data_IF_958637721751
#
_entry.id   IF_958637721751
#
_cell.length_a   1.000
_cell.length_b   1.000
_cell.length_c   1.000
_cell.angle_alpha   90.00
_cell.angle_beta   90.00
_cell.angle_gamma   90.00
#
_symmetry.space_group_name_H-M   'P 1'
#
loop_
_entity.id
_entity.type
_entity.pdbx_description
1 polymer ?
#
# COMPACT_ATOMS: atom_id res chain seq x y z
N UNK A 1 -52.63 -6.56 -42.33
CA UNK A 1 -52.16 -5.81 -40.48
C UNK A 1 -50.62 -5.65 -40.91
N UNK A 2 -50.71 -4.19 -41.48
CA UNK A 2 -49.01 -4.14 -41.37
C UNK A 2 -48.24 -3.69 -39.88
N UNK A 3 -47.47 -4.96 -39.54
CA UNK A 3 -46.42 -4.64 -38.22
C UNK A 3 -44.91 -3.75 -39.26
N UNK A 4 -45.44 -2.84 -38.84
CA UNK A 4 -44.14 -1.81 -38.92
C UNK A 4 -42.83 -1.93 -38.24
N UNK A 5 -41.76 -2.64 -39.01
CA UNK A 5 -40.11 -2.96 -38.43
C UNK A 5 -40.26 -1.50 -37.80
N UNK A 6 -40.03 -1.55 -36.68
CA UNK A 6 -38.90 -0.74 -36.19
C UNK A 6 -37.92 -0.99 -35.76
N UNK A 7 -37.02 -1.02 -36.93
CA UNK A 7 -35.34 -0.69 -36.75
C UNK A 7 -35.10 0.76 -36.14
N UNK A 8 -34.72 0.68 -34.75
CA UNK A 8 -34.30 1.40 -34.03
C UNK A 8 -32.81 1.78 -34.66
N UNK A 9 -32.78 2.38 -35.60
CA UNK A 9 -31.20 2.89 -36.61
C UNK A 9 -30.45 3.59 -35.48
N UNK A 10 -29.55 2.88 -34.63
CA UNK A 10 -28.48 3.92 -34.21
C UNK A 10 -28.21 4.47 -34.55
N UNK A 11 -28.55 5.76 -35.13
CA UNK A 11 -27.43 6.86 -35.52
C UNK A 11 -26.62 7.15 -34.81
N UNK A 12 -25.40 6.60 -34.59
CA UNK A 12 -24.12 6.44 -34.28
C UNK A 12 -23.30 8.25 -34.91
N UNK A 13 -24.12 8.99 -34.33
CA UNK A 13 -23.12 10.24 -34.55
C UNK A 13 -21.73 10.28 -34.54
N UNK A 14 -20.65 10.38 -35.81
CA UNK A 14 -19.67 10.17 -35.61
C UNK A 14 -19.64 11.69 -35.00
N UNK A 15 -19.65 12.17 -33.42
CA UNK A 15 -19.09 13.12 -33.32
C UNK A 15 -17.46 13.16 -32.88
N UNK A 16 -17.38 14.44 -34.24
CA UNK A 16 -16.09 14.30 -34.52
C UNK A 16 -15.30 14.91 -33.57
N UNK A 17 -14.37 14.22 -33.47
CA UNK A 17 -13.16 13.85 -31.80
C UNK A 17 -12.07 15.21 -32.30
N UNK A 18 -12.85 16.66 -32.05
CA UNK A 18 -11.93 17.75 -32.27
C UNK A 18 -11.62 17.79 -30.97
N UNK A 19 -10.23 17.94 -31.22
CA UNK A 19 -9.65 18.55 -29.63
C UNK A 19 -9.95 19.97 -29.42
N UNK A 20 -10.47 19.69 -28.66
CA UNK A 20 -11.05 21.30 -27.12
C UNK A 20 -9.80 21.90 -27.82
N UNK A 21 -10.15 23.89 -28.08
CA UNK A 21 -9.04 24.31 -28.09
C UNK A 21 -8.78 24.75 -26.74
N UNK A 22 -7.30 25.75 -26.69
CA UNK A 22 -6.57 25.82 -25.44
C UNK A 22 -7.37 26.63 -24.67
N UNK A 23 -8.23 27.98 -24.93
CA UNK A 23 -9.27 28.70 -24.50
C UNK A 23 -10.48 28.11 -23.80
N UNK A 24 -10.76 27.01 -24.74
CA UNK A 24 -12.13 26.21 -23.89
C UNK A 24 -11.54 25.21 -22.75
N UNK A 25 -10.07 24.32 -22.79
CA UNK A 25 -9.35 23.59 -22.00
C UNK A 25 -9.24 24.99 -20.89
N UNK A 26 -9.29 25.96 -21.17
CA UNK A 26 -8.45 27.34 -19.72
C UNK A 26 -10.15 27.46 -18.91
N UNK A 27 -10.92 27.25 -19.55
CA UNK A 27 -12.20 28.29 -19.69
C UNK A 27 -12.93 26.75 -18.28
N UNK A 28 -12.96 25.51 -18.69
CA UNK A 28 -13.04 23.87 -18.21
C UNK A 28 -12.37 24.04 -16.85
N UNK A 29 -10.95 24.26 -16.92
CA UNK A 29 -9.89 24.32 -15.81
C UNK A 29 -10.58 25.46 -14.45
N UNK A 30 -10.78 26.63 -14.97
CA UNK A 30 -11.60 27.52 -13.99
C UNK A 30 -12.39 27.29 -13.76
N UNK A 31 -13.29 26.74 -14.05
CA UNK A 31 -14.64 26.24 -13.74
C UNK A 31 -14.57 24.92 -13.20
N UNK A 32 -13.50 24.27 -12.95
CA UNK A 32 -13.33 22.93 -12.27
C UNK A 32 -12.45 23.51 -11.26
N UNK A 33 -11.46 24.01 -11.05
CA UNK A 33 -11.03 24.53 -10.25
C UNK A 33 -11.79 24.95 -9.30
N UNK A 34 -13.28 25.72 -9.21
CA UNK A 34 -14.35 26.50 -8.19
C UNK A 34 -14.98 25.36 -7.82
N UNK A 35 -15.50 24.45 -8.62
CA UNK A 35 -16.26 22.82 -8.46
C UNK A 35 -16.22 21.61 -9.23
N UNK A 36 -15.59 20.92 -8.67
CA UNK A 36 -15.04 19.44 -9.08
C UNK A 36 -16.39 18.09 -9.80
N UNK A 37 -17.37 19.43 -9.09
CA UNK A 37 -19.02 18.08 -9.37
C UNK A 37 -19.32 19.39 -10.58
N UNK A 38 -19.84 18.23 -11.66
CA UNK A 38 -20.34 19.13 -12.90
C UNK A 38 -22.07 18.76 -12.52
N UNK A 39 -22.17 20.08 -11.88
CA UNK A 39 -24.36 20.17 -12.03
C UNK A 39 -24.94 19.64 -13.49
N UNK A 40 -26.22 20.18 -13.74
CA UNK A 40 -26.81 19.99 -14.68
C UNK A 40 -26.76 20.97 -15.42
N UNK A 41 -26.95 22.26 -14.82
CA UNK A 41 -27.24 23.35 -15.08
C UNK A 41 -26.05 24.22 -15.06
N UNK A 42 -24.85 23.97 -14.77
CA UNK A 42 -23.48 24.10 -14.69
C UNK A 42 -22.68 24.06 -16.35
N UNK A 43 -23.38 22.37 -16.38
CA UNK A 43 -23.12 21.94 -17.81
C UNK A 43 -23.50 22.15 -19.09
N UNK A 44 -24.98 22.75 -18.80
CA UNK A 44 -26.06 23.72 -20.53
C UNK A 44 -25.07 24.90 -20.14
N UNK A 45 -24.66 25.99 -18.89
CA UNK A 45 -24.47 26.99 -18.93
C UNK A 45 -22.94 27.06 -19.89
N UNK A 46 -21.91 25.66 -19.51
CA UNK A 46 -20.58 25.65 -19.84
C UNK A 46 -20.75 25.37 -21.50
N UNK A 47 -21.49 24.31 -21.85
CA UNK A 47 -21.75 24.07 -23.01
C UNK A 47 -21.80 25.03 -24.08
N UNK A 48 -22.97 26.16 -23.56
CA UNK A 48 -23.12 27.12 -24.27
C UNK A 48 -22.09 28.33 -24.44
N UNK A 49 -21.45 28.64 -23.48
CA UNK A 49 -20.48 29.39 -23.21
C UNK A 49 -19.01 29.37 -24.34
N UNK A 50 -19.28 27.69 -24.09
CA UNK A 50 -18.04 27.12 -25.47
C UNK A 50 -18.30 27.10 -26.76
N UNK A 51 -19.40 26.46 -26.78
CA UNK A 51 -19.42 26.39 -28.20
C UNK A 51 -19.59 24.71 -28.50
N UNK A 52 -19.89 24.39 -27.13
CA UNK A 52 -19.30 22.86 -27.08
C UNK A 52 -20.94 22.08 -26.89
N UNK A 53 -21.02 20.30 -27.28
CA UNK A 53 -21.81 19.31 -26.82
C UNK A 53 -21.94 19.13 -25.76
N UNK A 54 -23.21 19.29 -24.32
CA UNK A 54 -22.87 18.81 -23.11
C UNK A 54 -22.24 18.00 -23.15
N UNK A 55 -22.20 16.74 -23.95
CA UNK A 55 -21.43 15.39 -23.88
C UNK A 55 -20.10 15.64 -23.58
N UNK A 56 -19.82 16.93 -24.58
CA UNK A 56 -18.02 16.94 -24.35
C UNK A 56 -17.15 17.42 -23.12
N UNK A 57 -18.32 18.29 -22.52
CA UNK A 57 -18.06 19.01 -21.22
C UNK A 57 -18.17 17.73 -20.31
N UNK A 58 -19.20 17.05 -20.09
CA UNK A 58 -19.33 16.07 -19.36
C UNK A 58 -17.84 15.18 -19.69
N UNK A 59 -17.66 14.59 -20.83
CA UNK A 59 -16.37 13.35 -20.56
C UNK A 59 -15.24 14.41 -20.37
N UNK A 60 -14.71 15.74 -20.30
CA UNK A 60 -13.81 16.54 -19.94
C UNK A 60 -13.97 16.53 -18.82
N UNK A 61 -14.79 16.41 -17.93
CA UNK A 61 -15.04 16.87 -16.53
C UNK A 61 -14.47 14.79 -15.91
N UNK A 62 -15.03 13.87 -16.26
CA UNK A 62 -14.99 12.55 -16.16
C UNK A 62 -12.99 12.86 -16.34
N UNK A 63 -12.67 12.82 -17.64
CA UNK A 63 -11.32 12.26 -17.70
C UNK A 63 -10.32 13.24 -16.68
N UNK A 64 -10.64 14.60 -16.61
CA UNK A 64 -9.68 15.59 -15.75
C UNK A 64 -9.98 15.16 -14.27
N UNK A 65 -11.35 14.77 -13.78
CA UNK A 65 -11.22 13.49 -12.73
C UNK A 65 -10.29 12.44 -12.38
N UNK A 66 -10.46 11.73 -13.29
CA UNK A 66 -9.64 10.23 -13.95
C UNK A 66 -8.44 10.69 -13.60
N UNK A 67 -7.74 11.62 -14.31
CA UNK A 67 -6.11 11.73 -13.98
C UNK A 67 -6.01 12.79 -13.08
N UNK A 68 -6.93 13.53 -11.83
CA UNK A 68 -6.61 13.85 -10.68
C UNK A 68 -6.42 12.98 -9.59
N UNK A 69 -7.22 11.66 -9.66
CA UNK A 69 -7.19 10.83 -9.02
C UNK A 69 -5.89 9.59 -9.13
N UNK A 70 -5.55 9.57 -10.78
CA UNK A 70 -4.24 8.64 -10.74
C UNK A 70 -3.47 9.65 -10.29
N UNK A 71 -3.15 10.91 -10.65
CA UNK A 71 -1.91 11.89 -10.14
C UNK A 71 -1.99 11.74 -8.16
N UNK A 72 -2.98 11.66 -7.65
CA UNK A 72 -3.00 11.79 -6.27
C UNK A 72 -2.28 10.30 -5.49
N UNK A 73 -2.98 9.15 -6.70
CA UNK A 73 -2.22 7.87 -5.89
C UNK A 73 -0.90 8.50 -6.35
N UNK A 74 -0.52 8.41 -7.56
CA UNK A 74 1.04 8.58 -7.95
C UNK A 74 1.79 9.28 -6.57
N UNK A 75 1.34 10.71 -6.58
CA UNK A 75 1.93 11.13 -5.05
C UNK A 75 1.87 10.46 -3.76
N UNK A 76 0.86 9.93 -3.34
CA UNK A 76 0.66 8.77 -2.35
C UNK A 76 2.07 7.74 -2.50
N UNK A 77 1.81 7.34 -3.57
CA UNK A 77 3.02 6.11 -3.68
C UNK A 77 5.02 6.75 -3.45
N UNK A 78 5.01 7.64 -4.62
CA UNK A 78 6.19 8.78 -3.90
C UNK A 78 6.48 8.77 -2.40
N UNK A 79 5.30 9.55 -2.07
CA UNK A 79 5.66 9.86 -0.50
C UNK A 79 6.24 8.23 0.46
N UNK A 80 5.06 7.11 -0.04
CA UNK A 80 5.17 5.82 0.91
C UNK A 80 6.85 5.42 0.79
N UNK A 81 6.93 5.64 -0.85
CA UNK A 81 8.38 5.06 -1.01
C UNK A 81 9.23 5.40 -0.52
N UNK A 82 9.38 7.39 -0.43
CA UNK A 82 10.30 8.02 -0.23
C UNK A 82 10.54 7.46 1.69
N UNK A 83 9.41 7.22 2.72
CA UNK A 83 9.51 6.94 3.78
C UNK A 83 9.89 5.82 4.17
N UNK A 84 9.83 4.64 3.40
CA UNK A 84 10.32 3.33 3.11
C UNK A 84 11.95 3.74 3.29
N UNK A 85 12.27 4.29 2.30
CA UNK A 85 13.41 4.65 1.70
C UNK A 85 14.44 5.24 3.25
N UNK A 86 13.86 5.95 3.93
CA UNK A 86 14.40 6.78 4.58
C UNK A 86 14.52 5.48 6.22
N UNK A 87 13.35 5.11 6.53
CA UNK A 87 13.12 3.16 7.45
C UNK A 87 14.35 2.54 7.17
N UNK A 88 14.43 2.14 5.99
CA UNK A 88 15.32 1.21 5.87
C UNK A 88 16.90 1.89 6.36
N UNK A 89 17.08 2.83 5.39
CA UNK A 89 18.28 3.58 6.14
C UNK A 89 18.48 3.85 7.68
N UNK A 90 17.86 4.32 8.42
CA UNK A 90 17.36 4.45 9.85
C UNK A 90 18.07 2.91 10.32
N UNK A 91 17.16 1.89 9.62
CA UNK A 91 17.25 0.68 10.04
C UNK A 91 18.54 0.27 10.24
N UNK A 92 18.98 -0.10 8.86
CA UNK A 92 20.35 -0.14 8.90
C UNK A 92 21.39 0.40 9.71
N UNK A 93 21.57 2.06 9.99
CA UNK A 93 21.87 2.71 11.07
C UNK A 93 22.21 2.17 12.24
N UNK A 94 20.87 1.84 13.05
CA UNK A 94 20.65 1.20 14.04
C UNK A 94 21.24 -0.66 14.22
N UNK A 95 21.20 -0.97 13.27
CA UNK A 95 22.28 -2.11 13.26
C UNK A 95 23.19 -2.50 13.35
N UNK A 96 23.75 -1.27 12.69
CA UNK A 96 25.30 -1.08 13.17
C UNK A 96 25.98 -0.81 14.56
N UNK A 97 24.47 0.13 15.11
CA UNK A 97 25.06 0.91 16.00
C UNK A 97 25.22 -0.55 17.05
N UNK A 98 24.04 -1.54 17.05
CA UNK A 98 23.76 -2.74 17.81
C UNK A 98 24.64 -3.80 17.58
N UNK A 99 25.57 -4.30 16.34
CA UNK A 99 26.71 -4.82 16.53
C UNK A 99 27.76 -3.93 17.34
N UNK A 100 27.81 -2.66 17.23
CA UNK A 100 28.82 -1.89 17.82
C UNK A 100 28.99 -1.93 19.26
N UNK A 101 27.74 -1.38 19.84
CA UNK A 101 27.34 -1.56 21.09
C UNK A 101 27.71 -3.57 21.84
N UNK A 102 27.58 -4.11 20.62
CA UNK A 102 27.36 -5.40 21.12
C UNK A 102 29.29 -5.99 21.74
N UNK A 103 29.67 -5.35 20.60
CA UNK A 103 30.96 -5.66 20.64
C UNK A 103 31.77 -5.37 21.74
N UNK A 104 31.19 -3.52 22.20
CA UNK A 104 31.62 -2.82 23.39
C UNK A 104 31.80 -3.67 24.65
N UNK A 105 30.42 -3.91 24.91
CA UNK A 105 29.89 -4.72 25.69
C UNK A 105 30.51 -6.56 26.58
N UNK A 106 30.69 -6.94 25.10
CA UNK A 106 31.75 -8.21 25.09
C UNK A 106 33.07 -7.81 25.59
N UNK A 107 33.34 -6.91 25.30
CA UNK A 107 34.87 -5.83 25.35
C UNK A 107 35.01 -5.94 26.83
N UNK A 108 34.13 -5.35 27.78
CA UNK A 108 33.94 -4.60 29.07
C UNK A 108 33.71 -5.99 29.73
N UNK A 109 33.03 -6.99 29.62
CA UNK A 109 32.83 -8.19 29.98
C UNK A 109 34.05 -9.42 30.78
N UNK A 110 35.07 -9.06 28.73
CA UNK A 110 36.34 -9.56 29.12
C UNK A 110 37.35 -9.36 29.96
N UNK A 111 37.38 -7.98 30.47
CA UNK A 111 37.86 -7.02 30.95
C UNK A 111 37.41 -6.96 32.34
N UNK A 112 36.30 -6.93 32.75
CA UNK A 112 35.59 -7.63 34.15
C UNK A 112 35.94 -8.92 34.39
N UNK A 113 36.13 -10.42 33.68
CA UNK A 113 36.56 -11.22 34.26
C UNK A 113 37.86 -12.02 34.24
N UNK A 114 39.16 -10.54 33.62
CA UNK A 114 40.75 -10.51 33.92
C UNK A 114 40.74 -10.27 35.05
N UNK A 115 40.22 -8.97 35.75
CA UNK A 115 40.53 -8.91 36.94
C UNK A 115 40.08 -9.44 38.14
N UNK A 116 38.79 -9.81 37.85
CA UNK A 116 39.02 -11.37 38.87
C UNK A 116 39.98 -12.16 39.44
N UNK A 117 41.16 -12.43 38.34
CA UNK A 117 41.83 -13.51 38.29
C UNK A 117 43.15 -13.05 39.14
N UNK A 118 43.60 -11.94 39.35
CA UNK A 118 44.58 -11.27 40.10
C UNK A 118 44.55 -10.72 41.26
N UNK A 119 43.29 -10.20 41.36
CA UNK A 119 42.94 -10.40 43.15
C UNK A 119 42.67 -11.34 44.23
N UNK A 120 42.79 -12.80 43.94
CA UNK A 120 42.73 -13.65 44.92
C UNK A 120 42.98 -14.73 44.84
N UNK A 121 44.68 -13.93 44.79
CA UNK A 121 45.95 -14.63 45.19
C UNK A 121 46.12 -14.66 46.34
N UNK A 122 45.81 -13.65 47.50
CA UNK A 122 46.40 -13.25 48.91
C UNK A 122 44.98 -13.22 50.29
N UNK A 123 44.52 -13.80 50.02
CA UNK A 123 43.72 -14.46 51.32
C UNK A 123 42.86 -15.71 50.90
N UNK A 124 43.63 -16.95 50.84
CA UNK A 124 42.94 -18.09 51.62
C UNK A 124 42.89 -17.81 53.58
N UNK A 125 41.26 -18.07 53.19
CA UNK A 125 41.06 -18.72 54.28
C UNK A 125 39.51 -17.50 54.98
N UNK A 126 38.24 -18.14 54.43
CA UNK A 126 37.37 -18.28 55.35
C UNK A 126 36.55 -19.16 54.62
N UNK A 127 36.24 -20.51 55.04
CA UNK A 127 35.34 -21.34 54.91
C UNK A 127 33.63 -20.86 54.97
N UNK A 128 32.97 -20.25 54.42
CA UNK A 128 31.81 -20.89 55.14
C UNK A 128 30.55 -21.33 53.89
N UNK A 129 29.59 -22.54 54.45
CA UNK A 129 28.99 -23.44 53.71
C UNK A 129 27.73 -22.57 53.35
N UNK A 130 27.20 -22.55 51.76
CA UNK A 130 25.79 -22.93 52.06
C UNK A 130 25.06 -23.31 50.29
N UNK A 131 24.86 -24.80 50.09
CA UNK A 131 23.54 -24.99 49.42
C UNK A 131 23.47 -25.06 48.39
N UNK A 132 23.54 -26.45 47.59
CA UNK A 132 22.92 -26.63 46.34
C UNK A 132 21.89 -25.48 45.74
N UNK A 133 21.88 -25.42 44.45
CA UNK A 133 20.89 -24.92 43.56
C UNK A 133 21.31 -25.03 42.35
N UNK A 134 20.88 -25.32 41.61
CA UNK A 134 20.83 -25.65 39.56
C UNK A 134 22.17 -25.18 38.77
N UNK A 135 22.62 -26.82 38.73
CA UNK A 135 22.98 -26.70 37.14
C UNK A 135 22.58 -26.34 36.16
N UNK A 136 22.61 -25.23 35.41
CA UNK A 136 22.13 -24.76 33.91
C UNK A 136 22.90 -24.66 33.27
N UNK A 137 23.79 -25.60 32.73
CA UNK A 137 24.65 -25.33 31.98
C UNK A 137 23.62 -24.92 30.33
N UNK A 138 23.08 -24.01 30.14
CA UNK A 138 22.83 -24.00 28.67
C UNK A 138 23.06 -22.63 27.82
N UNK A 139 24.23 -22.63 27.47
CA UNK A 139 24.41 -21.41 26.24
C UNK A 139 23.78 -21.89 25.36
N UNK A 140 22.42 -21.20 25.42
CA UNK A 140 21.23 -21.34 24.45
C UNK A 140 21.78 -20.08 23.03
N UNK A 141 23.04 -19.94 22.14
CA UNK A 141 23.12 -19.59 21.03
C UNK A 141 21.80 -19.82 20.49
N UNK A 142 20.43 -18.53 20.44
CA UNK A 142 20.05 -18.88 19.48
C UNK A 142 20.11 -17.65 17.90
N UNK A 143 20.73 -18.36 17.36
CA UNK A 143 20.14 -18.16 15.93
C UNK A 143 18.87 -17.62 15.92
N UNK A 144 19.30 -16.49 15.64
CA UNK A 144 18.10 -15.89 14.73
C UNK A 144 17.80 -15.73 13.57
N UNK A 145 17.50 -16.99 13.54
CA UNK A 145 16.98 -17.12 11.92
C UNK A 145 15.57 -17.30 11.84
N UNK A 146 14.47 -16.40 12.24
CA UNK A 146 13.83 -16.37 12.72
C UNK A 146 12.68 -15.06 12.75
N UNK A 147 13.30 -14.34 11.31
CA UNK A 147 12.88 -13.25 10.91
C UNK A 147 12.30 -13.01 9.50
N UNK A 148 11.89 -14.66 8.59
CA UNK A 148 11.34 -14.06 7.80
C UNK A 148 9.70 -14.61 7.27
N UNK A 149 9.51 -15.70 8.16
CA UNK A 149 8.30 -16.61 8.02
C UNK A 149 7.21 -15.52 7.99
N UNK A 150 6.65 -14.66 9.42
CA UNK A 150 5.76 -13.91 8.99
C UNK A 150 5.26 -12.73 8.67
N UNK A 151 5.98 -11.86 7.46
CA UNK A 151 5.95 -11.55 6.15
C UNK A 151 5.27 -11.94 5.17
N UNK A 152 5.82 -13.59 4.89
CA UNK A 152 4.99 -13.93 4.19
C UNK A 152 3.55 -14.58 4.05
N UNK A 153 2.74 -14.79 5.35
CA UNK A 153 1.70 -14.84 5.52
C UNK A 153 0.95 -13.39 5.81
N UNK A 154 1.41 -12.41 6.22
CA UNK A 154 0.67 -11.29 6.24
C UNK A 154 0.24 -10.62 4.63
N UNK A 155 1.57 -11.06 3.72
CA UNK A 155 1.36 -10.58 2.31
C UNK A 155 0.81 -11.70 1.47
N UNK A 156 0.61 -13.28 1.45
CA UNK A 156 -0.54 -13.56 1.35
C UNK A 156 -2.07 -13.63 1.75
N UNK A 157 -1.70 -12.99 2.61
CA UNK A 157 -3.30 -12.39 2.88
C UNK A 157 -4.12 -11.28 2.28
N UNK A 158 -2.85 -10.53 1.94
CA UNK A 158 -3.22 -8.81 0.84
C UNK A 158 -3.75 -9.80 -0.75
N UNK A 159 -2.53 -10.25 -0.65
CA UNK A 159 -2.32 -10.84 -2.16
C UNK A 159 -3.50 -12.53 -2.40
N UNK A 160 -4.68 -12.19 -1.71
CA UNK A 160 -5.81 -13.10 -2.17
C UNK A 160 -5.64 -14.05 -3.07
N UNK A 161 -6.00 -15.67 -2.65
CA UNK A 161 -5.75 -16.56 -3.42
C UNK A 161 -6.72 -16.63 -5.30
N UNK A 162 -6.00 -16.36 -6.17
CA UNK A 162 -5.93 -16.85 -7.31
C UNK A 162 -6.12 -18.19 -7.47
N UNK A 163 -7.34 -18.73 -7.59
CA UNK A 163 -7.37 -20.12 -7.67
C UNK A 163 -8.84 -21.04 -7.01
N UNK A 164 -9.77 -20.86 -7.32
CA UNK A 164 -11.17 -21.95 -7.23
C UNK A 164 -11.69 -21.45 -8.54
N UNK A 165 -11.30 -21.94 -9.62
CA UNK A 165 -12.04 -21.83 -10.98
C UNK A 165 -13.24 -23.15 -10.25
N UNK A 166 -14.56 -22.65 -10.08
CA UNK A 166 -15.66 -23.47 -9.89
C UNK A 166 -16.06 -24.36 -11.32
N UNK A 167 -15.89 -25.54 -11.00
CA UNK A 167 -16.80 -26.53 -12.33
C UNK A 167 -18.01 -26.04 -12.36
N UNK A 168 -18.52 -25.34 -13.13
CA UNK A 168 -19.61 -25.20 -13.27
C UNK A 168 -20.68 -26.34 -13.86
N UNK A 169 -20.99 -27.51 -12.81
CA UNK A 169 -21.87 -28.00 -12.98
C UNK A 169 -23.16 -27.71 -12.32
N UNK A 170 -24.16 -27.53 -13.54
CA UNK A 170 -25.72 -26.91 -13.39
C UNK A 170 -26.52 -27.07 -12.27
N UNK A 171 -27.07 -26.38 -11.88
CA UNK A 171 -28.44 -26.18 -11.51
C UNK A 171 -29.46 -24.41 -11.32
N UNK A 172 -29.65 -25.13 -12.25
CA UNK A 172 -31.42 -24.14 -12.33
C UNK A 172 -31.84 -23.45 -11.05
N UNK A 173 -31.37 -21.97 -11.04
CA UNK A 173 -32.05 -21.54 -9.43
C UNK A 173 -33.09 -20.41 -9.80
N UNK A 174 -33.58 -19.76 -11.20
CA UNK A 174 -34.64 -19.24 -11.33
C UNK A 174 -35.43 -20.09 -12.71
N UNK A 175 -36.06 -21.24 -11.73
CA UNK A 175 -37.20 -21.83 -11.89
C UNK A 175 -38.56 -21.96 -11.19
N UNK A 176 -39.21 -21.24 -10.30
CA UNK A 176 -40.57 -21.57 -10.16
C UNK A 176 -41.30 -20.03 -9.73
N UNK A 177 -42.47 -20.33 -10.07
CA UNK A 177 -43.40 -19.07 -9.87
C UNK A 177 -43.72 -17.47 -10.69
N UNK A 178 -44.48 -18.41 -11.83
CA UNK A 178 -45.78 -17.52 -11.66
C UNK A 178 -46.94 -17.88 -12.54
N UNK A 179 -48.03 -18.60 -12.18
CA UNK A 179 -48.94 -19.12 -12.65
C UNK A 179 -49.99 -18.16 -13.77
#
# INVERSE_FOLDING_TARGET
MDFLSCQTRKIHLKCHKKRLNQDQVRLLEISFSSNNKLDSDRKSQLAQELGLPPRQVAIWYQNKRARWKSQSREVDYKTLQQRLDNALEDNEKLKLEVERLRKELNKNQEVLLGFNTTTTNNYSSISSSCDEVGSTSCLQLHDQSKHNHLDKDFYACLIGDEGHFGTHDGHNFFASSLS
#
